data_IF_797420654722
#
_entry.id   IF_797420654722
#
_cell.length_a   1.000
_cell.length_b   1.000
_cell.length_c   1.000
_cell.angle_alpha   90.00
_cell.angle_beta   90.00
_cell.angle_gamma   90.00
#
_symmetry.space_group_name_H-M   'P 1'
#
loop_
_entity.id
_entity.type
_entity.pdbx_description
1 polymer ?
#
# COMPACT_ATOMS: atom_id res chain seq x y z
N UNK A 1 12.99 22.71 0.88
CA UNK A 1 12.39 21.28 1.37
C UNK A 1 12.71 21.00 2.38
N UNK A 2 11.57 20.90 3.36
CA UNK A 2 12.02 20.13 4.49
C UNK A 2 12.62 18.87 4.65
N UNK A 3 13.72 18.72 5.66
CA UNK A 3 14.43 17.30 5.04
C UNK A 3 13.86 16.48 6.09
N UNK A 4 13.45 15.77 6.14
CA UNK A 4 12.87 14.55 7.50
C UNK A 4 13.82 13.98 7.61
N UNK A 5 14.36 13.57 8.83
CA UNK A 5 15.00 12.91 9.39
C UNK A 5 14.91 11.32 9.45
N UNK A 6 13.95 10.93 9.23
CA UNK A 6 13.40 9.10 9.60
C UNK A 6 12.84 9.18 8.22
N UNK A 7 12.22 9.68 7.14
CA UNK A 7 11.80 9.54 6.33
C UNK A 7 12.45 8.78 5.16
N UNK A 8 13.68 8.74 5.14
CA UNK A 8 14.70 7.81 3.67
C UNK A 8 14.40 6.37 4.90
N UNK A 9 14.52 6.50 5.96
CA UNK A 9 15.03 5.02 6.58
C UNK A 9 13.86 4.44 6.82
N UNK A 10 12.53 5.24 6.80
CA UNK A 10 11.22 4.31 6.76
C UNK A 10 11.00 3.87 5.83
N UNK A 11 11.09 4.66 4.41
CA UNK A 11 10.48 4.10 3.11
C UNK A 11 11.34 2.87 2.99
N UNK A 12 13.06 2.78 3.24
CA UNK A 12 13.75 1.67 3.39
C UNK A 12 12.86 0.46 3.88
N UNK A 13 12.52 0.74 4.89
CA UNK A 13 12.43 -0.32 5.62
C UNK A 13 11.15 -0.70 5.59
N UNK A 14 10.35 0.03 4.22
CA UNK A 14 8.74 -0.29 4.31
C UNK A 14 8.76 -1.15 2.89
N UNK A 15 10.04 -0.77 2.30
CA UNK A 15 10.47 -1.16 0.69
C UNK A 15 10.48 -2.52 1.08
N UNK A 16 11.94 -2.99 2.26
CA UNK A 16 12.18 -4.52 2.17
C UNK A 16 11.12 -5.36 3.07
N UNK A 17 10.04 -4.26 3.83
CA UNK A 17 9.15 -5.14 4.98
C UNK A 17 8.30 -6.08 3.61
N UNK A 18 7.69 -5.21 2.46
CA UNK A 18 7.26 -5.46 1.37
C UNK A 18 7.40 -6.70 0.55
N UNK A 19 8.84 -6.41 0.51
CA UNK A 19 9.50 -7.62 -0.09
C UNK A 19 9.10 -8.57 0.15
N UNK A 20 9.65 -8.90 1.20
CA UNK A 20 9.45 -10.39 2.35
C UNK A 20 8.17 -10.74 2.36
N UNK A 21 7.41 -9.76 2.17
CA UNK A 21 5.61 -10.21 2.30
C UNK A 21 5.51 -10.80 1.49
N UNK A 22 5.72 -10.50 -0.13
CA UNK A 22 5.34 -10.64 -1.75
C UNK A 22 5.62 -11.67 -1.35
N UNK A 23 6.94 -12.15 -0.72
CA UNK A 23 7.85 -13.95 -1.06
C UNK A 23 7.04 -14.40 0.06
N UNK A 24 6.59 -14.08 0.79
CA UNK A 24 5.83 -15.34 2.17
C UNK A 24 4.16 -15.10 1.31
N UNK A 25 3.76 -14.06 0.94
CA UNK A 25 2.45 -14.32 0.48
C UNK A 25 1.95 -15.58 -0.31
N UNK A 26 2.61 -16.07 -0.98
CA UNK A 26 2.78 -17.48 -1.83
C UNK A 26 2.35 -18.36 -0.88
N UNK A 27 2.23 -18.57 0.01
CA UNK A 27 3.13 -19.90 0.89
C UNK A 27 1.15 -19.74 1.75
N UNK A 28 0.39 -20.46 1.86
CA UNK A 28 -0.52 -20.87 2.60
C UNK A 28 -0.80 -21.15 4.34
N UNK A 29 -0.48 -21.04 4.96
CA UNK A 29 -0.20 -21.28 5.97
C UNK A 29 -1.69 -21.94 6.83
N UNK A 30 -2.03 -22.32 8.02
CA UNK A 30 -3.38 -23.03 8.30
C UNK A 30 -2.93 -22.09 10.15
N UNK A 31 -3.65 -21.31 10.57
CA UNK A 31 -3.89 -20.88 11.39
C UNK A 31 -4.76 -21.37 12.34
N UNK A 32 -5.25 -22.92 12.76
CA UNK A 32 -6.29 -23.78 13.18
C UNK A 32 -7.03 -23.97 11.84
N UNK A 33 -8.31 -23.79 11.38
CA UNK A 33 -9.03 -23.88 10.57
C UNK A 33 -9.35 -23.60 9.36
N UNK A 34 -8.27 -21.87 9.62
CA UNK A 34 -8.29 -20.83 8.54
C UNK A 34 -7.36 -21.14 8.14
N UNK A 35 -7.59 -21.29 6.26
CA UNK A 35 -5.82 -20.86 6.00
C UNK A 35 -6.04 -19.56 5.50
N UNK A 36 -4.87 -19.19 5.52
CA UNK A 36 -4.23 -17.65 5.52
C UNK A 36 -3.41 -17.70 4.84
N UNK A 37 -3.02 -16.57 4.03
CA UNK A 37 -1.55 -16.18 3.74
C UNK A 37 -0.28 -15.70 4.52
N UNK A 38 0.79 -16.13 4.34
CA UNK A 38 1.73 -15.99 5.03
C UNK A 38 2.38 -14.26 5.18
N UNK A 39 1.83 -14.27 4.23
CA UNK A 39 1.55 -12.49 4.32
C UNK A 39 0.92 -11.58 5.67
N UNK A 40 -0.04 -12.64 5.97
CA UNK A 40 -0.92 -11.88 7.61
C UNK A 40 0.15 -11.41 8.35
N UNK A 41 1.72 -12.14 8.29
CA UNK A 41 2.23 -11.74 9.16
C UNK A 41 3.06 -10.21 9.24
N UNK A 42 3.29 -9.65 8.49
CA UNK A 42 3.95 -8.83 7.67
C UNK A 42 2.92 -7.74 7.38
N UNK A 43 2.02 -7.68 6.80
CA UNK A 43 0.41 -6.82 6.50
C UNK A 43 0.28 -5.76 7.45
N UNK A 44 -0.01 -6.37 8.60
CA UNK A 44 -0.05 -5.33 9.79
C UNK A 44 0.91 -4.08 9.87
N UNK A 45 2.34 -4.21 10.26
CA UNK A 45 3.18 -3.67 10.27
C UNK A 45 3.40 -2.61 8.60
N UNK A 46 2.85 -3.22 7.51
CA UNK A 46 2.95 -2.39 6.42
C UNK A 46 1.55 -1.33 6.71
N UNK A 47 0.61 -1.58 7.02
CA UNK A 47 -0.53 -0.30 6.99
C UNK A 47 -0.04 0.40 7.96
N UNK A 48 0.63 0.61 8.72
CA UNK A 48 1.25 1.32 9.73
C UNK A 48 2.33 2.05 9.12
N UNK A 49 3.18 1.76 9.09
CA UNK A 49 3.99 2.49 8.15
C UNK A 49 3.19 3.42 6.95
N UNK A 50 1.85 2.48 6.07
CA UNK A 50 1.04 3.49 4.61
C UNK A 50 0.54 4.58 5.63
N UNK A 51 0.04 4.35 7.31
CA UNK A 51 -0.39 5.33 7.58
C UNK A 51 0.18 6.38 8.24
N UNK A 52 1.45 6.13 9.15
CA UNK A 52 2.48 7.14 9.58
C UNK A 52 3.04 7.85 7.65
N UNK A 53 2.98 7.37 6.47
CA UNK A 53 3.55 8.05 5.40
C UNK A 53 2.53 9.44 5.83
N UNK A 54 1.14 8.98 5.70
CA UNK A 54 0.40 9.98 4.89
C UNK A 54 0.28 10.65 6.33
N UNK A 55 0.17 10.38 7.25
CA UNK A 55 -0.70 11.49 8.43
C UNK A 55 1.34 11.77 9.02
N UNK A 56 2.19 11.70 8.93
CA UNK A 56 3.79 12.56 9.36
C UNK A 56 3.97 13.09 8.36
N UNK A 57 4.18 12.54 7.16
CA UNK A 57 5.01 13.23 6.03
C UNK A 57 4.44 13.32 4.60
N UNK A 58 3.19 13.79 4.84
CA UNK A 58 1.86 13.47 3.87
C UNK A 58 2.08 12.62 2.48
N UNK A 59 0.95 12.66 1.62
CA UNK A 59 0.38 12.36 0.60
C UNK A 59 1.93 11.72 -0.51
N UNK A 60 2.56 12.98 -0.38
CA UNK A 60 3.90 12.66 -1.57
C UNK A 60 5.07 11.84 -0.69
N UNK A 61 4.96 11.76 0.43
CA UNK A 61 5.96 10.57 1.14
C UNK A 61 5.26 9.61 1.08
N UNK A 62 4.19 8.81 1.43
CA UNK A 62 3.50 7.95 0.69
C UNK A 62 3.62 7.54 -0.63
N UNK A 63 3.11 8.28 -1.23
CA UNK A 63 3.42 7.64 -3.17
C UNK A 63 4.79 7.22 -3.21
N UNK A 64 5.63 7.83 -2.58
CA UNK A 64 7.39 7.93 -2.92
C UNK A 64 7.64 6.60 -2.57
N UNK A 65 6.91 5.93 -1.22
CA UNK A 65 7.25 4.53 -0.62
C UNK A 65 6.89 3.48 -1.47
N UNK A 66 5.42 3.76 -1.87
CA UNK A 66 4.87 2.66 -2.74
C UNK A 66 5.37 2.22 -4.15
N UNK A 67 5.56 3.42 -5.10
CA UNK A 67 6.75 3.74 -5.87
C UNK A 67 8.10 2.86 -5.87
N UNK A 68 8.59 3.06 -5.01
CA UNK A 68 9.65 2.23 -4.76
C UNK A 68 9.70 1.16 -4.24
N UNK A 69 8.70 0.94 -3.59
CA UNK A 69 8.40 -0.87 -3.50
C UNK A 69 7.95 -1.28 -4.13
N UNK A 70 7.23 -0.73 -5.54
CA UNK A 70 6.89 -0.90 -6.46
C UNK A 70 7.83 -1.57 -7.56
N UNK A 71 9.01 -0.91 -7.49
CA UNK A 71 10.25 -0.47 -8.47
C UNK A 71 10.92 -1.49 -8.43
N UNK A 72 11.15 -1.79 -6.60
CA UNK A 72 11.76 -2.87 -5.90
C UNK A 72 11.21 -4.40 -6.34
N UNK A 73 10.21 -4.17 -6.43
CA UNK A 73 9.38 -5.67 -6.52
C UNK A 73 9.52 -6.24 -8.21
N UNK A 74 9.26 -5.00 -9.40
CA UNK A 74 9.43 -5.30 -10.61
C UNK A 74 10.84 -5.59 -10.85
N UNK A 75 11.52 -5.44 -10.39
CA UNK A 75 13.28 -5.42 -10.33
C UNK A 75 13.59 -7.27 -9.75
N UNK A 76 13.10 -7.17 -8.78
CA UNK A 76 13.31 -8.94 -8.05
C UNK A 76 12.66 -10.11 -9.21
N UNK A 77 11.33 -9.91 -9.95
CA UNK A 77 10.55 -10.32 -10.38
C UNK A 77 11.49 -10.52 -12.22
N UNK A 78 11.98 -9.27 -12.70
CA UNK A 78 12.70 -9.11 -14.22
C UNK A 78 14.12 -10.00 -13.35
N UNK A 79 14.68 -9.69 -12.32
CA UNK A 79 15.91 -10.94 -12.46
C UNK A 79 15.57 -12.44 -11.87
N UNK A 80 14.17 -12.70 -11.32
CA UNK A 80 14.00 -13.72 -11.21
C UNK A 80 13.61 -14.38 -12.18
N UNK A 81 12.98 -13.42 -13.44
CA UNK A 81 12.17 -14.08 -15.02
C UNK A 81 13.51 -14.70 -15.74
N UNK A 82 14.74 -13.70 -15.68
CA UNK A 82 15.55 -13.82 -16.66
C UNK A 82 16.44 -14.86 -15.73
N UNK A 83 16.12 -15.38 -14.44
CA UNK A 83 17.49 -16.69 -14.01
C UNK A 83 16.61 -17.86 -14.03
N UNK A 84 15.25 -17.81 -14.25
CA UNK A 84 14.54 -18.90 -14.47
C UNK A 84 14.53 -19.30 -16.06
N UNK A 85 15.00 -18.37 -17.05
CA UNK A 85 15.10 -18.24 -18.43
C UNK A 85 16.40 -19.37 -18.96
N UNK A 86 17.59 -18.89 -18.27
CA UNK A 86 18.59 -19.54 -18.27
C UNK A 86 18.84 -21.01 -18.43
N UNK A 87 19.43 -21.77 -18.74
CA UNK A 87 19.87 -23.00 -18.52
C UNK A 87 20.37 -23.42 -17.26
N UNK A 88 20.22 -24.08 -16.28
CA UNK A 88 20.53 -24.37 -15.30
C UNK A 88 21.69 -25.50 -15.07
N UNK A 89 22.97 -25.03 -14.42
CA UNK A 89 24.06 -25.67 -14.32
C UNK A 89 23.27 -27.37 -14.26
N UNK A 90 24.56 -28.15 -14.14
CA UNK A 90 24.66 -29.96 -13.91
C UNK A 90 24.70 -29.85 -12.89
N UNK A 91 24.73 -29.10 -11.83
CA UNK A 91 24.68 -29.20 -10.46
C UNK A 91 23.90 -28.58 -9.93
N UNK A 92 22.79 -27.96 -10.44
CA UNK A 92 21.69 -27.28 -9.84
C UNK A 92 20.07 -28.50 -9.96
N UNK A 93 19.99 -28.90 -8.71
CA UNK A 93 18.95 -29.47 -8.76
C UNK A 93 17.82 -28.79 -8.25
N UNK A 94 17.40 -27.75 -8.01
CA UNK A 94 16.43 -26.79 -7.70
C UNK A 94 15.87 -26.19 -8.75
N UNK A 95 15.67 -26.68 -9.54
CA UNK A 95 15.35 -26.15 -11.12
C UNK A 95 13.80 -25.87 -10.51
N UNK A 96 13.16 -26.56 -10.83
CA UNK A 96 11.67 -26.65 -10.73
C UNK A 96 10.94 -26.12 -8.88
N UNK A 97 11.79 -26.29 -8.08
CA UNK A 97 11.46 -25.39 -6.96
C UNK A 97 11.30 -23.69 -7.00
N UNK A 98 12.71 -23.58 -8.10
CA UNK A 98 12.67 -21.75 -8.30
C UNK A 98 11.56 -21.38 -9.07
N UNK A 99 11.28 -22.64 -9.84
CA UNK A 99 10.02 -21.74 -11.00
C UNK A 99 8.56 -21.63 -10.36
N UNK A 100 8.71 -22.84 -9.81
CA UNK A 100 7.81 -22.86 -8.83
C UNK A 100 7.34 -21.68 -7.90
N UNK A 101 8.37 -21.29 -6.88
CA UNK A 101 8.26 -19.96 -6.24
C UNK A 101 8.08 -18.38 -6.89
N UNK A 102 9.33 -18.81 -7.89
CA UNK A 102 9.06 -17.40 -9.01
C UNK A 102 8.25 -17.09 -10.01
N UNK A 103 7.38 -18.06 -10.35
CA UNK A 103 6.32 -18.36 -11.74
C UNK A 103 4.94 -17.25 -11.17
N UNK A 104 4.78 -17.45 -9.60
CA UNK A 104 3.83 -16.77 -9.49
C UNK A 104 3.35 -15.47 -9.11
N UNK A 105 4.68 -14.65 -9.03
CA UNK A 105 5.37 -13.57 -8.96
C UNK A 105 4.53 -12.32 -10.14
N UNK A 106 4.72 -12.73 -11.21
CA UNK A 106 4.20 -11.66 -12.39
C UNK A 106 2.97 -11.40 -12.41
N UNK A 107 1.92 -12.29 -12.20
CA UNK A 107 0.50 -12.10 -12.15
C UNK A 107 0.05 -11.19 -11.19
N UNK A 108 0.80 -12.20 -9.80
CA UNK A 108 0.67 -10.45 -7.84
C UNK A 108 0.90 -9.21 -8.88
N UNK A 109 2.54 -9.10 -9.61
CA UNK A 109 2.57 -7.51 -9.63
C UNK A 109 1.72 -6.60 -10.53
N UNK A 110 1.70 -7.51 -11.83
CA UNK A 110 0.41 -7.05 -12.27
C UNK A 110 -0.84 -6.31 -11.91
N UNK A 111 -1.27 -7.39 -11.18
CA UNK A 111 -3.11 -7.42 -10.63
C UNK A 111 -2.21 -6.00 -9.46
N UNK A 112 -1.55 -5.93 -8.41
CA UNK A 112 -1.51 -5.39 -7.89
C UNK A 112 -1.27 -3.86 -8.08
N UNK A 113 -0.39 -3.77 -9.14
CA UNK A 113 -0.12 -2.72 -9.96
C UNK A 113 -1.62 -2.27 -11.03
N UNK A 114 -2.62 -2.58 -11.54
CA UNK A 114 -3.62 -2.31 -11.91
C UNK A 114 -4.43 -2.26 -10.92
N UNK A 115 -4.42 -3.36 -9.47
CA UNK A 115 -5.63 -2.69 -8.25
C UNK A 115 -4.86 -1.35 -7.77
N UNK A 116 -3.70 -1.27 -7.76
CA UNK A 116 -3.36 0.10 -6.74
C UNK A 116 -3.90 1.63 -7.57
N UNK A 117 -3.20 1.84 -9.52
CA UNK A 117 -3.70 2.60 -10.11
C UNK A 117 -5.43 2.39 -10.37
N UNK A 118 -6.31 1.39 -10.57
CA UNK A 118 -7.49 2.12 -10.31
C UNK A 118 -8.80 2.57 -8.33
N UNK A 119 -7.57 1.66 -7.57
CA UNK A 119 -7.99 1.94 -6.37
C UNK A 119 -7.88 3.30 -6.05
N UNK A 120 -6.46 3.84 -6.28
CA UNK A 120 -6.07 5.61 -6.20
C UNK A 120 -6.75 6.03 -7.12
N UNK A 121 -7.23 5.64 -8.17
CA UNK A 121 -8.05 6.60 -9.16
C UNK A 121 -9.54 6.60 -8.40
N UNK A 122 -10.51 5.82 -8.28
CA UNK A 122 -11.48 5.28 -7.28
C UNK A 122 -11.42 5.82 -6.02
N UNK A 123 -10.62 6.28 -5.18
CA UNK A 123 -10.33 6.70 -4.21
C UNK A 123 -10.15 8.30 -4.04
N UNK A 124 -9.53 8.87 -5.11
CA UNK A 124 -9.31 10.39 -5.90
C UNK A 124 -10.61 10.87 -6.20
N UNK A 125 -11.28 9.90 -7.35
CA UNK A 125 -12.81 10.21 -7.72
C UNK A 125 -13.68 10.40 -6.74
N UNK A 126 -13.45 9.36 -5.69
CA UNK A 126 -14.70 9.72 -4.64
C UNK A 126 -14.37 10.99 -3.68
N UNK A 127 -13.20 11.11 -3.55
CA UNK A 127 -12.96 12.19 -2.77
C UNK A 127 -13.73 13.57 -3.46
N UNK A 128 -13.12 13.78 -4.78
CA UNK A 128 -13.48 14.79 -5.66
C UNK A 128 -14.97 14.63 -5.49
N UNK A 129 -16.11 13.93 -5.92
CA UNK A 129 -17.25 13.77 -6.22
C UNK A 129 -18.06 14.06 -4.87
N UNK A 130 -17.81 13.61 -3.84
CA UNK A 130 -18.27 14.00 -2.08
C UNK A 130 -18.14 15.30 -1.99
N UNK A 131 -16.49 15.70 -2.19
CA UNK A 131 -16.07 17.18 -1.93
C UNK A 131 -17.16 17.86 -2.92
N UNK A 132 -17.82 17.82 -3.79
CA UNK A 132 -19.03 18.97 -4.43
C UNK A 132 -20.05 18.25 -3.92
N UNK A 133 -20.55 17.00 -3.62
CA UNK A 133 -21.68 16.66 -2.81
C UNK A 133 -22.15 17.20 -1.35
N UNK A 134 -20.58 17.57 -0.72
CA UNK A 134 -21.01 18.21 0.87
C UNK A 134 -21.01 19.39 0.62
N UNK A 135 -20.60 20.51 -0.67
CA UNK A 135 -20.39 21.36 -0.57
C UNK A 135 -19.43 22.07 0.45
N UNK A 136 -17.87 20.95 0.34
CA UNK A 136 -16.63 21.55 0.98
C UNK A 136 -16.73 21.22 2.53
N UNK A 137 -18.00 20.95 3.46
CA UNK A 137 -18.50 20.82 4.55
C UNK A 137 -18.17 19.32 5.19
N UNK A 138 -17.51 18.57 6.10
CA UNK A 138 -17.54 17.09 6.59
C UNK A 138 -16.30 16.61 5.78
N UNK A 139 -15.35 16.71 6.35
CA UNK A 139 -13.50 16.35 5.91
C UNK A 139 -13.38 14.86 6.33
N UNK A 140 -14.07 14.67 7.13
CA UNK A 140 -14.01 12.91 7.49
C UNK A 140 -14.52 11.83 7.11
N UNK A 141 -16.14 12.36 6.46
CA UNK A 141 -17.06 11.99 5.93
C UNK A 141 -16.07 11.36 3.93
N UNK A 142 -15.51 12.54 3.79
CA UNK A 142 -14.70 12.25 2.24
C UNK A 142 -13.55 11.19 2.57
N UNK A 143 -13.12 11.25 3.48
CA UNK A 143 -11.05 10.91 3.42
C UNK A 143 -11.69 9.45 4.15
N UNK A 144 -12.77 8.94 4.93
CA UNK A 144 -13.59 7.15 5.07
C UNK A 144 -13.78 7.21 4.13
N UNK A 145 -14.74 8.03 3.54
CA UNK A 145 -15.74 7.36 2.30
C UNK A 145 -14.89 6.66 0.89
N UNK A 146 -13.74 7.76 0.39
CA UNK A 146 -12.95 7.59 -0.19
C UNK A 146 -12.07 6.44 -0.28
N UNK A 147 -11.68 6.05 1.48
CA UNK A 147 -10.88 5.00 1.53
C UNK A 147 -11.55 3.61 1.60
N UNK A 148 -12.73 4.12 2.01
CA UNK A 148 -13.85 2.21 1.54
C UNK A 148 -13.74 2.39 0.34
N UNK A 149 -14.24 2.91 -0.31
CA UNK A 149 -14.26 2.67 -1.63
C UNK A 149 -12.94 2.38 -2.52
N UNK A 150 -12.06 3.25 -2.10
CA UNK A 150 -10.51 2.62 -2.77
C UNK A 150 -10.13 1.11 -2.41
N UNK A 151 -10.32 1.34 -0.98
CA UNK A 151 -9.59 -0.29 -0.42
C UNK A 151 -10.74 -1.65 -1.12
N UNK A 152 -11.98 -1.28 -1.28
CA UNK A 152 -13.10 -2.57 -2.02
C UNK A 152 -12.72 -2.49 -3.57
N UNK A 153 -12.26 -1.42 -4.72
CA UNK A 153 -11.76 -1.82 -5.69
C UNK A 153 -10.52 -2.27 -5.66
N UNK A 154 -9.66 -1.79 -5.20
CA UNK A 154 -8.18 -2.96 -4.68
C UNK A 154 -8.55 -4.08 -4.45
N UNK A 155 -9.02 -4.29 -3.45
CA UNK A 155 -9.32 -5.68 -2.79
C UNK A 155 -10.01 -6.13 -4.28
N UNK A 156 -11.13 -5.78 -4.77
CA UNK A 156 -12.21 -7.16 -5.61
C UNK A 156 -10.64 -6.81 -6.81
N UNK A 157 -9.99 -5.94 -7.52
CA UNK A 157 -9.44 -5.87 -8.88
C UNK A 157 -7.80 -7.01 -8.41
N UNK A 158 -7.59 -7.22 -6.82
CA UNK A 158 -6.41 -7.68 -6.88
C UNK A 158 -6.79 -8.99 -6.44
N UNK A 159 -7.87 -9.47 -6.11
CA UNK A 159 -8.44 -10.75 -6.05
C UNK A 159 -8.82 -11.90 -7.19
N UNK A 160 -9.85 -10.52 -8.14
CA UNK A 160 -10.04 -10.99 -9.33
C UNK A 160 -8.86 -10.96 -10.04
N UNK A 161 -8.19 -10.57 -10.15
CA UNK A 161 -6.82 -10.61 -11.33
C UNK A 161 -5.81 -11.95 -10.67
N UNK A 162 -5.59 -12.02 -9.45
CA UNK A 162 -4.57 -12.43 -8.79
C UNK A 162 -5.69 -14.65 -8.93
N UNK A 163 -6.13 -14.23 -8.81
CA UNK A 163 -7.02 -15.30 -8.47
C UNK A 163 -8.34 -16.19 -9.60
N UNK A 164 -8.63 -15.03 -10.67
CA UNK A 164 -9.60 -15.47 -11.31
C UNK A 164 -9.13 -16.76 -12.29
N UNK A 165 -10.08 -17.36 -12.33
CA UNK A 165 -9.45 -18.74 -13.50
C UNK A 165 -8.50 -19.95 -12.99
N UNK A 166 -8.22 -19.29 -11.46
CA UNK A 166 -7.20 -20.58 -10.97
C UNK A 166 -8.02 -21.03 -9.78
N UNK A 167 -8.60 -20.31 -9.28
CA UNK A 167 -10.06 -20.33 -8.33
C UNK A 167 -11.35 -20.66 -8.49
N UNK A 168 -12.24 -21.42 -8.25
CA UNK A 168 -14.23 -20.93 -8.11
C UNK A 168 -14.10 -19.53 -7.49
N UNK A 169 -14.77 -18.92 -8.32
CA UNK A 169 -15.57 -17.84 -7.95
C UNK A 169 -16.19 -17.39 -6.55
N UNK A 170 -16.63 -18.46 -6.26
CA UNK A 170 -17.39 -18.81 -4.59
C UNK A 170 -16.13 -18.56 -3.78
N UNK A 171 -15.17 -19.25 -3.60
CA UNK A 171 -13.71 -18.94 -3.24
C UNK A 171 -13.07 -17.96 -3.00
N UNK A 172 -12.90 -16.88 -4.15
CA UNK A 172 -12.55 -15.78 -4.52
C UNK A 172 -13.55 -15.06 -4.48
N UNK A 173 -14.82 -14.83 -4.02
CA UNK A 173 -15.48 -14.49 -3.17
C UNK A 173 -15.44 -14.01 -1.38
N UNK A 174 -15.50 -14.95 -1.04
CA UNK A 174 -15.71 -15.53 0.45
C UNK A 174 -14.21 -14.83 0.99
N UNK A 175 -12.47 -15.09 -0.17
CA UNK A 175 -11.43 -14.55 0.19
C UNK A 175 -11.50 -13.18 0.94
N UNK A 176 -11.91 -12.71 -0.79
CA UNK A 176 -12.02 -11.03 -0.86
C UNK A 176 -13.46 -10.11 0.22
N UNK A 177 -13.94 -11.05 0.68
CA UNK A 177 -14.93 -10.28 1.70
C UNK A 177 -14.36 -10.59 3.08
N UNK A 178 -13.44 -12.01 3.51
CA UNK A 178 -12.72 -12.11 4.12
C UNK A 178 -11.54 -11.04 4.68
N UNK A 179 -10.96 -11.30 3.53
CA UNK A 179 -9.80 -9.98 3.92
C UNK A 179 -9.81 -8.76 3.57
N UNK A 180 -11.31 -8.36 3.09
CA UNK A 180 -11.72 -6.58 3.18
C UNK A 180 -12.02 -6.79 5.29
N UNK A 181 -13.00 -7.47 5.52
CA UNK A 181 -13.33 -7.34 6.91
C UNK A 181 -12.29 -7.36 7.89
N UNK A 182 -10.97 -8.23 7.42
CA UNK A 182 -9.86 -8.54 8.30
C UNK A 182 -8.74 -7.34 8.21
N UNK A 183 -8.84 -6.54 7.06
CA UNK A 183 -8.27 -5.35 7.01
C UNK A 183 -9.07 -4.34 7.96
N UNK A 184 -10.33 -4.20 7.82
CA UNK A 184 -11.02 -3.43 8.29
C UNK A 184 -10.61 -3.16 10.06
N UNK A 185 -11.08 -4.66 10.21
CA UNK A 185 -11.04 -5.02 11.96
C UNK A 185 -9.55 -4.75 12.57
N UNK A 186 -8.83 -5.40 11.62
CA UNK A 186 -7.05 -5.13 11.87
C UNK A 186 -6.98 -3.61 12.26
N UNK A 187 -7.42 -2.86 11.30
CA UNK A 187 -6.53 -1.53 10.70
C UNK A 187 -7.52 -1.12 12.45
N UNK A 188 -9.13 -0.64 12.65
CA UNK A 188 -9.70 -0.60 13.48
C UNK A 188 -9.01 -0.97 15.08
N UNK A 189 -8.26 -2.30 15.13
CA UNK A 189 -7.49 -2.31 16.75
C UNK A 189 -5.95 -2.09 16.53
N UNK A 190 -5.65 -2.22 15.58
CA UNK A 190 -4.14 -1.24 15.39
C UNK A 190 -4.48 0.44 15.96
N UNK A 191 -5.49 0.68 15.14
CA UNK A 191 -5.65 2.28 15.18
C UNK A 191 -4.84 3.16 16.64
N UNK A 192 -4.98 2.45 18.08
CA UNK A 192 -4.39 3.58 19.07
C UNK A 192 -2.89 2.55 18.94
N UNK A 193 -2.25 1.90 18.02
CA UNK A 193 -1.00 1.63 18.30
C UNK A 193 -0.56 2.38 17.44
N UNK A 194 -0.69 2.89 16.23
CA UNK A 194 -0.76 3.65 14.87
C UNK A 194 -0.84 4.97 15.84
N UNK A 195 -1.71 5.23 16.19
CA UNK A 195 -1.81 7.19 16.80
C UNK A 195 -0.80 6.86 17.79
N UNK A 196 -0.09 6.01 18.87
CA UNK A 196 1.45 6.41 19.40
C UNK A 196 2.14 6.62 18.35
N UNK A 197 2.44 5.84 17.28
CA UNK A 197 3.59 5.60 16.36
C UNK A 197 3.59 7.46 15.79
N UNK A 198 3.01 7.40 15.53
CA UNK A 198 2.46 8.76 15.16
C UNK A 198 3.00 10.29 16.09
N UNK A 199 1.98 9.98 16.78
CA UNK A 199 2.71 10.73 17.93
C UNK A 199 3.82 11.30 18.44
N UNK A 200 4.56 9.96 18.69
CA UNK A 200 6.09 9.90 18.63
C UNK A 200 6.53 11.01 17.59
N UNK A 201 6.49 10.16 16.12
CA UNK A 201 7.33 10.39 15.50
C UNK A 201 6.95 12.08 15.01
N UNK A 202 5.63 12.20 14.70
CA UNK A 202 5.37 14.00 14.70
C UNK A 202 6.31 15.04 15.87
N UNK A 203 6.41 14.42 17.07
CA UNK A 203 7.46 15.32 18.56
C UNK A 203 9.29 14.81 17.61
N UNK A 204 9.08 13.98 17.59
CA UNK A 204 10.85 13.60 16.96
C UNK A 204 11.10 14.17 15.85
N UNK A 205 10.05 14.37 14.69
CA UNK A 205 10.68 15.39 13.60
C UNK A 205 10.25 16.86 13.81
N UNK A 206 9.32 17.55 14.73
CA UNK A 206 9.09 18.74 14.89
C UNK A 206 7.95 19.31 14.40
N UNK A 207 7.42 18.41 13.68
CA UNK A 207 6.02 18.96 12.31
C UNK A 207 4.64 18.12 12.85
N UNK A 208 3.88 19.36 12.55
CA UNK A 208 2.35 19.04 12.46
C UNK A 208 1.59 19.51 11.34
N UNK A 209 2.38 18.05 10.64
CA UNK A 209 1.63 18.01 8.94
C UNK A 209 0.01 17.95 8.87
N UNK A 210 -0.22 19.14 8.31
CA UNK A 210 -1.92 18.55 7.91
C UNK A 210 -2.10 19.48 6.19
N UNK A 211 -2.72 17.94 5.75
CA UNK A 211 -2.60 17.98 4.27
C UNK A 211 -3.80 18.92 3.70
N UNK A 212 -3.12 20.02 3.91
CA UNK A 212 -4.68 20.66 3.45
C UNK A 212 -4.90 21.38 2.00
N UNK A 213 -3.60 21.07 1.32
CA UNK A 213 -3.39 21.74 -0.07
C UNK A 213 -2.75 20.57 -1.12
N UNK A 214 -3.17 19.30 -0.77
CA UNK A 214 -1.91 18.16 -1.42
C UNK A 214 -2.36 17.96 -2.72
N UNK A 215 -2.17 17.94 -4.16
CA UNK A 215 -2.67 17.30 -5.20
C UNK A 215 -2.47 15.85 -5.14
N UNK A 216 -3.46 15.22 -5.19
CA UNK A 216 -4.09 13.87 -5.14
C UNK A 216 -3.67 12.83 -6.12
N UNK A 217 -3.15 13.41 -7.16
CA UNK A 217 -2.95 13.01 -8.93
C UNK A 217 -1.37 12.14 -8.60
N UNK A 218 -1.75 10.54 -9.01
CA UNK A 218 -0.66 9.48 -8.81
C UNK A 218 0.92 9.92 -9.37
N UNK A 219 0.40 10.53 -10.64
CA UNK A 219 1.65 11.00 -11.18
C UNK A 219 2.68 12.02 -10.90
N UNK A 220 2.59 12.82 -10.18
CA UNK A 220 3.12 14.17 -9.75
C UNK A 220 4.22 14.43 -8.91
N UNK A 221 5.12 14.52 -9.47
CA UNK A 221 6.71 13.96 -8.56
C UNK A 221 7.49 15.64 -7.46
N UNK A 222 6.30 17.08 -8.08
CA UNK A 222 6.89 17.77 -7.37
C UNK A 222 5.22 19.05 -6.98
N UNK A 223 5.42 18.97 -5.53
CA UNK A 223 4.73 20.28 -5.09
C UNK A 223 4.82 21.80 -5.53
N UNK A 224 3.46 22.02 -6.07
CA UNK A 224 3.81 24.16 -6.32
C UNK A 224 4.07 24.63 -5.13
N UNK A 225 4.84 24.75 -4.51
CA UNK A 225 4.75 26.02 -3.70
C UNK A 225 4.27 27.43 -4.15
N UNK A 226 2.94 27.26 -3.56
CA UNK A 226 2.49 28.94 -3.24
C UNK A 226 2.47 28.89 -2.04
N UNK A 227 3.51 30.29 -1.65
CA UNK A 227 3.86 30.84 -0.76
C UNK A 227 2.77 31.97 -0.35
N UNK A 228 1.97 32.21 0.50
CA UNK A 228 1.39 33.05 0.95
C UNK A 228 1.94 34.03 1.79
N UNK A 229 1.40 35.48 1.95
CA UNK A 229 2.15 36.29 2.47
C UNK A 229 1.88 35.82 3.63
N UNK A 230 2.59 36.60 4.26
CA UNK A 230 2.86 36.90 5.86
C UNK A 230 1.46 37.62 6.25
N UNK A 231 0.56 36.81 7.23
CA UNK A 231 -0.37 37.72 7.84
C UNK A 231 -0.22 38.32 9.21
N UNK A 232 0.85 39.78 8.93
CA UNK A 232 1.85 40.45 10.19
C UNK A 232 0.13 40.47 10.89
N UNK A 233 -0.09 40.48 11.93
CA UNK A 233 -1.31 41.05 13.11
C UNK A 233 -0.39 42.71 13.52
N UNK A 234 -1.19 42.76 14.05
CA UNK A 234 -0.95 44.22 15.38
C UNK A 234 -0.16 45.85 14.19
N UNK A 235 -1.38 46.45 14.45
CA UNK A 235 -2.22 47.03 15.78
C UNK A 235 -3.48 48.10 15.04
#
# INVERSE_FOLDING_TARGET
MQRFRYLDALITAFVVILLVSNLLAQKVCMIGRFPVSGAILLFPITYIFGNVFTEVYGYGASRRAIWLGFFGTALLYAAATVTIALPASPDWHNQDAFNTVFSFIPRILAASLIAFWAGEFANSYTLAKMKILTEGRWLWTRTVGSTVVGQAVDTAIVTTLTFGGVMPWHDIFKMSATAYLMKVGYETVATPFTYAVIHWLKRREGVDTFDTHTSFNPFRFAESTKSHPSSAKAT
#
